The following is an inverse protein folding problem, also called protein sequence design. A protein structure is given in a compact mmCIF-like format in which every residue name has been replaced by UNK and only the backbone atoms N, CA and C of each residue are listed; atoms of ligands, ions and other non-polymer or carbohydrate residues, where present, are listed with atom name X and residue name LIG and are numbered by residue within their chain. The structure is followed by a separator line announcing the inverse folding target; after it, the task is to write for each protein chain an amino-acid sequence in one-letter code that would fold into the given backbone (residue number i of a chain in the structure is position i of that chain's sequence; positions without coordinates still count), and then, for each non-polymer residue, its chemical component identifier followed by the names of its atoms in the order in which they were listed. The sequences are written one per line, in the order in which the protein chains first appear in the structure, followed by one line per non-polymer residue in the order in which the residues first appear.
data_IF_799610034677
#
_entry.id   IF_799610034677
#
_cell.length_a   1.000
_cell.length_b   1.000
_cell.length_c   1.000
_cell.angle_alpha   90.00
_cell.angle_beta   90.00
_cell.angle_gamma   90.00
#
_symmetry.space_group_name_H-M   'P 1'
#
loop_
_entity.id
_entity.type
_entity.pdbx_description
1 polymer ?
#
# COMPACT_ATOMS: atom_id res chain seq x y z
N UNK A 1 45.65 12.83 0.31
CA UNK A 1 45.05 11.53 0.54
C UNK A 1 44.14 11.14 1.81
N UNK A 2 44.50 11.29 2.97
CA UNK A 2 43.50 10.91 3.63
C UNK A 2 42.32 11.67 4.34
N UNK A 3 42.61 13.38 3.77
CA UNK A 3 40.93 13.81 3.91
C UNK A 3 39.94 13.21 2.87
N UNK A 4 40.40 13.19 1.52
CA UNK A 4 39.79 12.44 0.42
C UNK A 4 38.97 11.10 0.69
N UNK A 5 39.56 10.72 1.54
CA UNK A 5 38.58 8.92 1.40
C UNK A 5 37.81 8.72 3.19
N UNK A 6 38.58 10.33 4.46
CA UNK A 6 37.56 10.64 5.36
C UNK A 6 35.96 11.37 4.66
N UNK A 7 36.21 12.34 3.43
CA UNK A 7 35.08 12.75 2.99
C UNK A 7 34.31 11.96 2.18
N UNK A 8 34.96 10.93 1.34
CA UNK A 8 34.00 9.93 0.98
C UNK A 8 33.19 8.89 1.39
N UNK A 9 34.15 8.77 2.94
CA UNK A 9 32.70 7.75 3.60
C UNK A 9 31.95 8.83 4.17
N UNK A 10 32.07 9.84 4.50
CA UNK A 10 31.24 10.52 5.56
C UNK A 10 30.00 10.89 4.60
N UNK A 11 30.30 10.92 3.25
CA UNK A 11 29.10 11.11 1.99
C UNK A 11 28.37 9.93 1.94
N UNK A 12 28.71 8.45 2.17
CA UNK A 12 28.43 7.36 1.85
C UNK A 12 27.36 7.19 3.03
N UNK A 13 28.33 7.15 4.49
CA UNK A 13 27.34 7.28 5.69
C UNK A 13 26.53 7.86 5.55
N UNK A 14 26.19 9.33 5.57
CA UNK A 14 24.75 10.32 5.11
C UNK A 14 24.01 9.76 4.29
N UNK A 15 24.41 9.48 2.97
CA UNK A 15 23.36 8.82 2.27
C UNK A 15 22.81 7.41 2.62
N UNK A 16 23.65 6.71 3.24
CA UNK A 16 22.64 5.67 3.39
C UNK A 16 22.11 5.75 4.65
N UNK A 17 22.14 6.82 5.68
CA UNK A 17 21.34 7.30 6.57
C UNK A 17 19.95 7.72 6.54
N UNK A 18 20.01 8.39 5.29
CA UNK A 18 19.06 9.23 4.45
C UNK A 18 18.01 8.13 4.23
N UNK A 19 18.93 7.07 3.66
CA UNK A 19 17.68 6.09 2.44
C UNK A 19 17.38 5.30 3.50
N UNK A 20 17.88 4.66 4.81
CA UNK A 20 17.08 4.20 5.73
C UNK A 20 16.28 4.95 6.39
N UNK A 21 16.31 6.16 6.55
CA UNK A 21 15.15 7.20 7.24
C UNK A 21 14.14 6.92 6.31
N UNK A 22 14.38 7.02 4.92
CA UNK A 22 12.65 7.11 4.23
C UNK A 22 12.28 6.28 4.09
N UNK A 23 13.09 4.71 4.46
CA UNK A 23 12.18 3.48 3.97
C UNK A 23 11.64 2.80 5.34
N UNK A 24 12.42 3.56 7.05
CA UNK A 24 12.16 2.79 7.88
C UNK A 24 11.13 3.78 8.64
N UNK A 25 10.45 5.40 8.42
CA UNK A 25 9.82 5.95 8.88
C UNK A 25 8.02 5.04 8.19
N UNK A 26 7.57 4.41 8.93
CA UNK A 26 6.05 4.27 8.79
C UNK A 26 5.31 5.64 8.60
N UNK A 27 4.84 5.46 7.50
CA UNK A 27 3.56 6.34 6.95
C UNK A 27 3.13 6.65 7.94
N UNK A 28 3.06 8.10 8.90
CA UNK A 28 2.21 8.93 9.80
C UNK A 28 1.27 8.88 9.31
N UNK A 29 0.31 8.61 10.15
CA UNK A 29 -1.15 8.70 10.09
C UNK A 29 -1.97 7.18 9.62
N UNK A 30 -1.20 6.73 9.63
CA UNK A 30 -2.03 5.19 8.93
C UNK A 30 -3.21 4.78 9.16
N UNK A 31 -3.15 5.32 10.89
CA UNK A 31 -4.03 4.92 11.91
C UNK A 31 -5.44 5.83 11.72
N UNK A 32 -5.21 7.58 12.19
CA UNK A 32 -6.08 8.41 11.34
C UNK A 32 -7.02 8.11 10.40
N UNK A 33 -6.03 7.54 9.30
CA UNK A 33 -6.21 7.67 7.27
C UNK A 33 -7.05 6.30 7.65
N UNK A 34 -6.88 5.48 8.30
CA UNK A 34 -8.05 3.96 8.29
C UNK A 34 -9.25 4.64 8.92
N UNK A 35 -9.04 5.15 9.92
CA UNK A 35 -10.43 5.45 10.72
C UNK A 35 -11.72 6.25 9.84
N UNK A 36 -10.52 7.33 8.98
CA UNK A 36 -11.63 7.99 8.69
C UNK A 36 -12.32 7.32 7.03
N UNK A 37 -11.44 6.26 6.30
CA UNK A 37 -11.69 5.74 5.53
C UNK A 37 -12.47 4.57 5.54
N UNK A 38 -12.31 3.38 6.72
CA UNK A 38 -13.08 2.61 6.86
C UNK A 38 -12.22 1.81 6.39
N UNK A 39 -13.16 0.49 6.48
CA UNK A 39 -12.65 -0.85 5.28
C UNK A 39 -13.80 -1.62 5.02
N UNK A 40 -15.19 -1.23 4.86
CA UNK A 40 -16.18 -1.92 3.90
C UNK A 40 -16.06 -2.51 2.83
N UNK A 41 -14.92 -1.72 1.71
CA UNK A 41 -14.59 -2.02 0.42
C UNK A 41 -13.94 -3.42 0.92
N UNK A 42 -13.46 -4.04 1.67
CA UNK A 42 -13.01 -5.34 1.61
C UNK A 42 -13.95 -6.13 2.06
N UNK A 43 -14.20 -6.86 0.33
CA UNK A 43 -15.28 -8.02 0.47
C UNK A 43 -16.48 -7.20 -0.50
N UNK A 44 -16.66 -6.23 -0.50
CA UNK A 44 -17.74 -5.14 -1.57
C UNK A 44 -17.64 -5.97 -3.15
N UNK A 45 -18.89 -6.09 -3.35
CA UNK A 45 -18.91 -6.90 -4.65
C UNK A 45 -19.77 -5.49 -5.41
N UNK A 46 -18.91 -5.03 -6.90
CA UNK A 46 -19.79 -4.10 -7.49
C UNK A 46 -20.65 -5.04 -8.62
N UNK A 47 -21.89 -3.98 -8.65
CA UNK A 47 -23.28 -4.47 -9.68
C UNK A 47 -22.83 -4.63 -10.98
N UNK A 48 -21.60 -4.08 -11.77
CA UNK A 48 -21.51 -3.68 -13.10
C UNK A 48 -19.99 -4.56 -12.89
N UNK A 49 -18.89 -4.30 -14.18
CA UNK A 49 -17.89 -4.47 -14.22
C UNK A 49 -17.09 -3.43 -13.90
N UNK A 50 -17.74 -2.16 -14.41
CA UNK A 50 -17.06 -0.90 -14.07
C UNK A 50 -17.16 -0.70 -12.71
N UNK A 51 -18.14 -0.79 -11.84
CA UNK A 51 -18.26 -0.55 -10.44
C UNK A 51 -16.95 -1.33 -9.53
N UNK A 52 -16.94 -2.89 -9.99
CA UNK A 52 -16.03 -3.61 -9.86
C UNK A 52 -14.53 -3.10 -9.63
N UNK A 53 -14.71 -2.59 -11.16
CA UNK A 53 -13.25 -1.71 -11.43
C UNK A 53 -12.83 -0.52 -10.57
N UNK A 54 -13.80 0.53 -10.13
CA UNK A 54 -13.80 1.28 -8.89
C UNK A 54 -13.13 0.68 -7.64
N UNK A 55 -13.96 -0.30 -7.37
CA UNK A 55 -13.76 -0.82 -5.84
C UNK A 55 -12.25 -1.80 -5.56
N UNK A 56 -11.83 -2.30 -6.60
CA UNK A 56 -10.40 -2.86 -7.14
C UNK A 56 -9.37 -1.87 -6.91
N UNK A 57 -9.46 -0.89 -7.83
CA UNK A 57 -8.82 0.54 -7.73
C UNK A 57 -8.84 1.20 -6.53
N UNK A 58 -9.79 1.34 -5.98
CA UNK A 58 -9.50 2.06 -5.03
C UNK A 58 -9.10 0.98 -3.78
N UNK A 59 -8.91 -0.14 -3.64
CA UNK A 59 -8.54 -0.95 -2.58
C UNK A 59 -6.68 -1.46 -2.87
N UNK A 60 -6.56 -1.29 -3.90
CA UNK A 60 -5.14 -2.06 -4.31
C UNK A 60 -4.30 -0.84 -3.34
N UNK A 61 -4.13 0.35 -4.05
CA UNK A 61 -3.16 1.04 -2.93
C UNK A 61 -2.98 1.08 -1.52
N UNK A 62 -4.40 1.08 -1.09
CA UNK A 62 -4.40 1.05 0.47
C UNK A 62 -3.83 -0.38 0.92
N UNK A 63 -3.89 -1.85 0.00
CA UNK A 63 -3.28 -2.69 0.63
C UNK A 63 -1.76 -2.77 0.10
N UNK A 64 -1.14 -2.09 -0.43
CA UNK A 64 0.37 -1.84 -1.13
C UNK A 64 0.95 -0.90 -0.25
N UNK A 65 0.35 -0.29 0.91
CA UNK A 65 0.63 0.42 1.77
C UNK A 65 0.90 0.42 3.02
N UNK A 66 0.18 -0.99 3.25
CA UNK A 66 -0.52 -1.36 4.19
C UNK A 66 -1.73 -0.79 5.62
N UNK A 67 -2.32 -0.16 4.78
CA UNK A 67 -3.24 0.65 5.44
C UNK A 67 -4.65 -0.06 5.54
N UNK A 68 -4.69 -0.93 4.53
CA UNK A 68 -5.32 -2.39 4.88
C UNK A 68 -5.06 -3.76 5.55
N UNK A 69 -5.76 -4.26 6.44
CA UNK A 69 -5.05 -5.49 6.78
C UNK A 69 -4.59 -6.55 5.84
N UNK A 70 -3.76 -7.42 6.09
CA UNK A 70 -3.16 -8.59 4.90
C UNK A 70 -4.69 -9.58 4.84
N UNK A 71 -5.58 -10.00 5.91
CA UNK A 71 -7.17 -10.43 6.13
C UNK A 71 -7.90 -9.85 5.12
N UNK A 72 -7.85 -8.50 5.04
CA UNK A 72 -8.82 -7.34 3.87
C UNK A 72 -8.72 -7.61 2.74
N UNK A 73 -7.40 -7.19 2.56
CA UNK A 73 -6.65 -7.08 1.31
C UNK A 73 -6.78 -8.74 0.51
N UNK A 74 -6.90 -10.01 1.15
CA UNK A 74 -7.08 -11.80 0.98
C UNK A 74 -8.63 -11.22 1.13
N UNK A 75 -9.69 -10.80 1.32
CA UNK A 75 -11.27 -10.88 1.52
C UNK A 75 -11.42 -9.96 0.09
N UNK A 76 -10.91 -9.05 -0.12
CA UNK A 76 -11.45 -8.46 -1.64
C UNK A 76 -10.74 -8.96 -2.80
N UNK A 77 -9.46 -9.89 -2.59
CA UNK A 77 -9.08 -10.43 -3.70
C UNK A 77 -10.22 -11.88 -4.25
N UNK A 78 -10.53 -11.91 -3.11
CA UNK A 78 -11.37 -13.11 -3.17
C UNK A 78 -12.74 -12.73 -3.98
N UNK A 79 -13.41 -11.99 -3.47
CA UNK A 79 -14.77 -11.25 -3.78
C UNK A 79 -14.52 -10.36 -5.27
N UNK A 80 -13.44 -9.95 -5.89
CA UNK A 80 -13.40 -9.78 -7.08
C UNK A 80 -13.29 -10.59 -7.53
N UNK A 81 -12.69 -11.72 -7.50
CA UNK A 81 -12.53 -12.61 -8.17
C UNK A 81 -13.47 -13.61 -8.58
N UNK A 82 -14.45 -13.88 -7.34
CA UNK A 82 -16.20 -14.46 -7.64
C UNK A 82 -16.85 -12.97 -8.20
N UNK A 83 -16.92 -12.06 -7.94
CA UNK A 83 -17.75 -11.52 -8.82
C UNK A 83 -17.82 -10.73 -10.16
N UNK A 84 -16.16 -10.99 -10.67
CA UNK A 84 -15.95 -11.08 -11.91
C UNK A 84 -16.09 -12.18 -12.79
N UNK A 85 -15.84 -13.08 -12.39
CA UNK A 85 -16.27 -14.35 -12.64
C UNK A 85 -17.96 -14.73 -13.02
N UNK A 86 -19.02 -14.25 -11.94
CA UNK A 86 -20.21 -13.29 -12.34
C UNK A 86 -20.89 -13.01 -12.96
N UNK A 87 -19.72 -11.84 -13.32
CA UNK A 87 -20.56 -10.92 -14.55
C UNK A 87 -19.83 -11.54 -15.55
N UNK A 88 -19.07 -12.26 -16.19
CA UNK A 88 -18.68 -12.53 -17.35
C UNK A 88 -19.98 -13.83 -18.24
N UNK A 89 -20.23 -14.27 -17.09
CA UNK A 89 -21.60 -15.16 -17.86
C UNK A 89 -22.91 -14.08 -18.30
#
# INVERSE_FOLDING_TARGET
MRFTRALTLACLLTSALTLAACTTSGVSGVTPLRQALGNSLAGAQGKTQADQNKIDRTMAPGCAVKLYTRAECDLHTKASAARRAELKT
#
